data_IF_645645781013
#
_entry.id   IF_645645781013
#
_cell.length_a   1.000
_cell.length_b   1.000
_cell.length_c   1.000
_cell.angle_alpha   90.00
_cell.angle_beta   90.00
_cell.angle_gamma   90.00
#
_symmetry.space_group_name_H-M   'P 1'
#
loop_
_entity.id
_entity.type
_entity.pdbx_description
1 polymer ?
#
# COMPACT_ATOMS: atom_id res chain seq x y z
N UNK A 1 4.85 -33.44 30.08
CA UNK A 1 5.10 -32.62 28.84
C UNK A 1 6.69 -33.69 29.30
N UNK A 2 6.90 -34.00 27.93
CA UNK A 2 8.88 -34.36 28.33
C UNK A 2 9.00 -33.50 28.05
N UNK A 3 10.27 -33.21 29.26
CA UNK A 3 11.19 -32.04 29.33
C UNK A 3 12.30 -32.06 28.33
N UNK A 4 13.08 -31.06 27.74
CA UNK A 4 13.56 -30.68 26.66
C UNK A 4 15.70 -30.99 27.28
N UNK A 5 15.89 -31.81 26.67
CA UNK A 5 17.31 -31.95 27.14
C UNK A 5 18.09 -30.91 25.85
N UNK A 6 19.63 -30.91 26.22
CA UNK A 6 20.54 -30.28 25.09
C UNK A 6 20.94 -30.92 24.37
N UNK A 7 20.67 -32.84 24.61
CA UNK A 7 20.95 -33.49 23.47
C UNK A 7 19.91 -33.33 22.19
N UNK A 8 18.64 -33.30 22.75
CA UNK A 8 17.52 -33.12 21.96
C UNK A 8 17.53 -31.88 20.91
N UNK A 9 17.96 -30.43 21.43
CA UNK A 9 18.33 -29.55 20.74
C UNK A 9 18.87 -29.73 19.70
N UNK A 10 20.19 -30.66 19.30
CA UNK A 10 21.26 -30.90 18.53
C UNK A 10 20.97 -32.23 18.10
N UNK A 11 20.08 -32.74 18.21
CA UNK A 11 19.68 -34.12 17.03
C UNK A 11 18.18 -34.44 16.97
N UNK A 12 17.46 -33.93 16.94
CA UNK A 12 16.12 -33.94 16.92
C UNK A 12 16.14 -33.37 15.36
N UNK A 13 14.86 -33.81 14.39
CA UNK A 13 14.73 -32.91 13.54
C UNK A 13 14.08 -31.59 14.23
N UNK A 14 14.00 -30.37 13.62
CA UNK A 14 13.10 -29.59 13.50
C UNK A 14 11.48 -29.67 14.03
N UNK A 15 11.06 -30.19 13.18
CA UNK A 15 9.40 -30.92 13.21
C UNK A 15 9.48 -31.63 14.53
N UNK A 16 10.40 -32.46 15.44
CA UNK A 16 10.09 -32.95 16.68
C UNK A 16 10.47 -32.33 17.43
N UNK A 17 11.54 -30.89 17.35
CA UNK A 17 11.49 -30.82 18.13
C UNK A 17 10.82 -29.64 18.96
N UNK A 18 9.81 -29.14 17.40
CA UNK A 18 8.68 -28.33 17.89
C UNK A 18 7.41 -28.55 18.55
N UNK A 19 7.49 -30.16 19.07
CA UNK A 19 6.38 -30.33 20.22
C UNK A 19 7.12 -30.48 21.52
N UNK A 20 8.36 -30.40 21.69
CA UNK A 20 9.01 -30.12 22.94
C UNK A 20 9.26 -28.59 23.07
N UNK A 21 8.65 -27.48 22.19
CA UNK A 21 8.86 -25.73 22.51
C UNK A 21 7.31 -25.47 22.64
N UNK A 22 7.20 -24.13 23.77
CA UNK A 22 8.44 -23.99 24.36
C UNK A 22 8.78 -24.60 25.83
N UNK A 23 10.15 -24.43 26.04
CA UNK A 23 10.77 -25.13 27.06
C UNK A 23 11.65 -24.15 28.22
N UNK A 24 11.21 -24.28 29.13
CA UNK A 24 11.59 -23.44 30.33
C UNK A 24 12.56 -24.90 30.53
N UNK A 25 14.56 -23.53 31.11
CA UNK A 25 15.44 -24.53 31.14
C UNK A 25 16.16 -23.67 31.79
N UNK A 26 17.07 -24.14 32.44
CA UNK A 26 18.36 -23.12 33.57
C UNK A 26 19.55 -23.28 31.56
N UNK A 27 19.98 -21.73 32.11
CA UNK A 27 21.77 -21.34 31.60
C UNK A 27 22.43 -21.18 32.47
N UNK A 28 23.70 -21.67 32.95
CA UNK A 28 24.16 -21.67 34.19
C UNK A 28 23.20 -21.34 35.17
N UNK A 29 23.01 -20.42 36.14
CA UNK A 29 22.29 -20.57 37.23
C UNK A 29 20.80 -19.59 36.81
N UNK A 30 20.74 -19.24 36.09
CA UNK A 30 19.61 -18.35 35.39
C UNK A 30 18.57 -18.77 34.60
N UNK A 31 17.29 -18.58 34.98
CA UNK A 31 16.26 -19.38 34.18
C UNK A 31 16.06 -18.45 33.19
N UNK A 32 15.13 -19.39 31.62
CA UNK A 32 14.95 -18.90 30.33
C UNK A 32 14.32 -19.64 29.55
N UNK A 33 13.35 -19.39 28.70
CA UNK A 33 12.95 -20.43 27.97
C UNK A 33 12.99 -19.98 26.39
N UNK A 34 13.25 -21.89 26.08
CA UNK A 34 13.69 -21.92 24.82
C UNK A 34 12.44 -21.42 23.89
N UNK A 35 12.17 -20.62 22.93
CA UNK A 35 10.53 -20.49 22.54
C UNK A 35 10.19 -21.12 21.08
N UNK A 36 11.27 -21.29 20.52
CA UNK A 36 11.38 -21.92 19.04
C UNK A 36 12.27 -22.35 18.11
N UNK A 37 12.23 -23.21 17.25
CA UNK A 37 13.15 -23.02 16.76
C UNK A 37 13.02 -22.42 15.55
N UNK A 38 14.52 -21.06 14.78
CA UNK A 38 14.38 -19.92 14.33
C UNK A 38 14.88 -20.69 12.92
N UNK A 39 15.87 -21.67 12.91
CA UNK A 39 16.40 -22.27 11.54
C UNK A 39 17.32 -23.62 12.30
N UNK A 40 17.81 -24.41 11.51
CA UNK A 40 18.41 -25.86 11.84
C UNK A 40 19.04 -25.66 12.76
N UNK A 41 19.88 -24.67 13.68
CA UNK A 41 20.81 -24.61 14.15
C UNK A 41 20.99 -23.36 15.30
N UNK A 42 19.62 -22.82 15.33
CA UNK A 42 18.90 -21.52 15.83
C UNK A 42 17.77 -21.58 16.45
N UNK A 43 17.73 -21.23 17.74
CA UNK A 43 16.83 -21.15 18.76
C UNK A 43 16.30 -19.72 19.23
N UNK A 44 14.88 -19.41 19.16
CA UNK A 44 14.95 -18.12 19.94
C UNK A 44 14.92 -18.67 21.21
N UNK A 45 15.15 -17.31 21.91
CA UNK A 45 15.41 -18.21 23.47
C UNK A 45 15.33 -16.49 24.33
N UNK A 46 14.29 -16.42 25.14
CA UNK A 46 13.82 -15.63 26.31
C UNK A 46 14.85 -16.14 27.41
N UNK A 47 15.93 -15.05 28.17
CA UNK A 47 16.41 -14.49 28.91
C UNK A 47 17.10 -13.33 29.17
N UNK A 48 17.43 -13.27 30.66
CA UNK A 48 17.55 -11.99 31.43
C UNK A 48 16.57 -10.55 30.96
N UNK A 49 15.30 -11.08 30.64
CA UNK A 49 14.49 -10.20 30.14
C UNK A 49 14.29 -9.95 28.52
N UNK A 50 15.07 -10.58 27.97
CA UNK A 50 15.32 -9.89 26.65
C UNK A 50 15.01 -11.45 25.73
N UNK A 51 14.63 -11.36 24.30
CA UNK A 51 14.47 -12.34 23.20
C UNK A 51 15.67 -12.12 22.76
N UNK A 52 16.42 -13.02 22.37
CA UNK A 52 17.56 -13.33 21.85
C UNK A 52 17.55 -14.62 20.64
N UNK A 53 18.30 -14.51 19.28
CA UNK A 53 18.50 -15.73 18.68
C UNK A 53 20.00 -16.35 19.18
N UNK A 54 20.01 -17.57 19.45
CA UNK A 54 21.36 -18.42 20.17
C UNK A 54 21.45 -19.46 19.11
N UNK A 55 22.74 -19.61 18.66
CA UNK A 55 23.16 -21.32 18.06
C UNK A 55 22.94 -22.28 19.17
N UNK A 56 22.35 -23.55 18.86
CA UNK A 56 22.47 -24.75 19.71
C UNK A 56 23.68 -25.60 20.11
N UNK A 57 24.88 -25.08 19.16
CA UNK A 57 26.11 -25.49 19.26
C UNK A 57 26.88 -24.75 20.54
N UNK A 58 26.64 -23.44 20.75
CA UNK A 58 27.36 -22.62 21.95
C UNK A 58 25.71 -22.40 22.81
N UNK A 59 24.84 -22.80 22.71
CA UNK A 59 23.93 -22.91 24.18
C UNK A 59 24.38 -23.81 25.19
N UNK A 60 24.56 -23.33 26.36
CA UNK A 60 24.03 -24.22 27.06
C UNK A 60 23.28 -24.60 28.25
N UNK A 61 22.62 -26.05 28.50
CA UNK A 61 21.01 -25.63 28.88
C UNK A 61 20.74 -27.08 29.90
N UNK A 62 20.07 -26.76 30.85
CA UNK A 62 19.54 -28.21 31.87
C UNK A 62 17.82 -27.91 31.73
N UNK A 63 17.42 -28.97 31.94
CA UNK A 63 15.61 -28.63 32.01
C UNK A 63 15.77 -28.19 33.90
N UNK A 64 14.52 -27.30 33.78
CA UNK A 64 13.82 -26.71 34.63
C UNK A 64 13.05 -27.44 35.43
N UNK A 65 13.00 -28.52 36.82
CA UNK A 65 12.57 -29.78 36.98
C UNK A 65 11.13 -29.34 38.02
N UNK A 66 11.42 -28.08 38.78
CA UNK A 66 10.81 -27.30 39.72
C UNK A 66 9.66 -26.62 39.13
N UNK A 67 8.55 -27.25 39.42
CA UNK A 67 7.47 -26.80 38.72
C UNK A 67 6.73 -25.31 39.18
N UNK A 68 7.63 -24.50 40.21
CA UNK A 68 6.84 -23.14 40.68
C UNK A 68 7.63 -22.30 39.63
N UNK A 69 9.04 -22.76 39.82
CA UNK A 69 10.20 -22.13 38.60
C UNK A 69 9.86 -21.97 37.45
N UNK A 70 9.36 -23.08 37.24
CA UNK A 70 9.06 -23.43 35.58
C UNK A 70 7.91 -22.46 34.83
N UNK A 71 6.68 -22.04 35.94
CA UNK A 71 5.41 -22.15 35.83
C UNK A 71 5.42 -20.43 36.00
N UNK A 72 6.99 -19.92 36.62
CA UNK A 72 7.28 -18.26 36.85
C UNK A 72 8.06 -18.22 35.42
N UNK A 73 9.15 -18.69 35.05
CA UNK A 73 9.79 -18.33 33.58
C UNK A 73 9.19 -18.39 32.76
N UNK A 74 8.24 -19.13 32.71
CA UNK A 74 7.29 -19.20 31.36
C UNK A 74 6.34 -17.95 31.27
N UNK A 75 5.53 -17.60 32.42
CA UNK A 75 4.50 -16.58 32.72
C UNK A 75 5.60 -15.33 32.64
N UNK A 76 6.86 -15.04 32.50
CA UNK A 76 8.06 -13.70 32.51
C UNK A 76 8.15 -14.00 30.72
N UNK A 77 8.34 -15.02 30.17
CA UNK A 77 8.28 -15.19 28.97
C UNK A 77 7.63 -14.60 27.91
N UNK A 78 5.94 -15.30 28.74
CA UNK A 78 4.65 -14.62 27.71
C UNK A 78 4.32 -13.06 27.91
N UNK A 79 4.92 -12.62 29.21
CA UNK A 79 4.50 -11.27 29.14
C UNK A 79 5.85 -10.80 28.26
N UNK A 80 7.03 -10.93 28.17
CA UNK A 80 8.11 -10.37 27.66
C UNK A 80 7.43 -10.41 26.07
N UNK A 81 7.32 -11.43 26.06
CA UNK A 81 6.90 -12.14 24.00
C UNK A 81 5.08 -11.11 23.92
N UNK A 82 4.36 -10.96 24.59
CA UNK A 82 3.16 -10.06 24.54
C UNK A 82 3.40 -8.45 24.44
N UNK A 83 4.61 -8.20 25.28
CA UNK A 83 5.08 -6.70 25.05
C UNK A 83 5.77 -6.73 23.67
N UNK A 84 6.58 -7.49 23.30
CA UNK A 84 7.66 -7.50 21.86
C UNK A 84 6.66 -8.02 20.68
N UNK A 85 5.14 -8.27 20.88
CA UNK A 85 4.87 -7.78 19.71
C UNK A 85 3.40 -7.19 19.33
N UNK A 86 3.35 -6.23 21.26
CA UNK A 86 2.85 -5.30 20.75
C UNK A 86 3.14 -3.97 19.69
N UNK A 87 5.05 -4.01 20.36
CA UNK A 87 5.58 -3.18 19.79
C UNK A 87 5.79 -3.55 18.26
N UNK A 88 5.95 -4.27 17.86
CA UNK A 88 6.32 -5.12 16.49
C UNK A 88 4.91 -4.67 15.88
N UNK A 89 4.08 -4.83 15.81
CA UNK A 89 2.66 -4.38 15.81
C UNK A 89 2.57 -2.87 15.24
N UNK A 90 2.73 -2.46 16.07
CA UNK A 90 2.67 -0.89 16.09
C UNK A 90 4.16 0.14 15.20
N UNK A 91 4.78 -0.83 15.36
CA UNK A 91 5.83 -0.46 14.35
C UNK A 91 5.37 -0.80 13.22
N UNK A 92 5.26 -1.69 12.81
CA UNK A 92 4.64 -1.98 11.33
C UNK A 92 3.52 -1.30 10.81
N UNK A 93 2.48 -1.08 11.78
CA UNK A 93 1.55 -0.60 11.40
C UNK A 93 1.73 1.38 11.34
N UNK A 94 2.68 1.71 12.08
CA UNK A 94 3.35 3.01 11.95
C UNK A 94 4.20 3.46 9.91
N UNK A 95 4.97 2.15 9.96
CA UNK A 95 5.94 1.92 8.56
C UNK A 95 5.33 1.96 7.65
N UNK A 96 3.66 1.04 7.64
CA UNK A 96 3.26 1.38 6.42
C UNK A 96 2.09 2.42 6.52
N UNK A 97 1.83 3.42 7.38
CA UNK A 97 1.10 4.72 7.50
C UNK A 97 2.40 5.36 6.75
N UNK A 98 3.07 5.54 6.98
CA UNK A 98 4.70 6.62 7.02
C UNK A 98 4.34 6.56 5.58
N UNK A 99 4.64 5.19 5.43
CA UNK A 99 4.96 5.20 3.72
C UNK A 99 4.17 5.47 3.02
N UNK A 100 2.58 4.90 3.42
CA UNK A 100 1.19 5.87 2.67
C UNK A 100 1.33 7.19 2.11
N UNK A 101 1.87 8.21 3.46
CA UNK A 101 1.92 9.49 3.77
C UNK A 101 3.14 9.74 2.69
N UNK A 102 4.08 9.14 2.21
CA UNK A 102 5.06 9.39 1.42
C UNK A 102 4.81 9.23 -0.12
N UNK A 103 3.99 8.28 -0.19
CA UNK A 103 3.38 7.28 -1.75
C UNK A 103 2.19 8.92 -2.18
N UNK A 104 1.45 9.50 -1.29
CA UNK A 104 0.58 10.33 -0.99
C UNK A 104 1.42 11.74 -1.38
N UNK A 105 2.38 11.97 -0.88
CA UNK A 105 3.13 13.33 -1.12
C UNK A 105 3.69 13.32 -2.36
N UNK A 106 4.48 12.31 -3.13
CA UNK A 106 5.27 11.52 -4.09
C UNK A 106 3.81 12.11 -5.03
N UNK A 107 2.40 12.05 -5.29
CA UNK A 107 1.25 11.64 -6.07
C UNK A 107 0.94 13.22 -6.80
N UNK A 108 1.08 13.91 -5.13
CA UNK A 108 1.04 15.40 -5.08
C UNK A 108 1.37 16.01 -5.63
N UNK A 109 3.01 15.80 -5.55
CA UNK A 109 4.08 16.20 -6.06
C UNK A 109 4.35 16.12 -7.85
N UNK A 110 3.52 15.32 -8.06
CA UNK A 110 3.45 14.52 -9.72
C UNK A 110 2.46 15.71 -10.36
N UNK A 111 1.33 15.56 -9.68
CA UNK A 111 0.05 16.47 -9.87
C UNK A 111 0.40 18.14 -10.26
N UNK A 112 0.80 18.29 -9.05
CA UNK A 112 1.43 19.86 -8.68
C UNK A 112 2.58 20.19 -10.17
N UNK A 113 3.27 19.42 -10.28
CA UNK A 113 3.85 19.75 -11.60
C UNK A 113 3.40 19.66 -13.03
N UNK A 114 2.40 18.75 -13.24
CA UNK A 114 1.32 18.33 -14.59
C UNK A 114 0.56 20.03 -14.11
N UNK A 115 0.23 20.73 -13.00
CA UNK A 115 -0.63 21.75 -13.22
C UNK A 115 0.28 22.90 -13.85
N UNK A 116 2.00 23.25 -13.31
CA UNK A 116 2.78 23.72 -13.84
C UNK A 116 2.88 23.72 -14.70
N UNK A 117 2.28 22.68 -15.62
CA UNK A 117 2.50 22.16 -17.38
C UNK A 117 4.17 21.80 -17.20
N UNK A 118 5.33 21.28 -16.14
CA UNK A 118 6.13 20.71 -16.40
C UNK A 118 6.16 19.22 -16.72
N UNK A 119 4.98 18.21 -16.76
CA UNK A 119 4.51 17.45 -17.11
C UNK A 119 3.47 17.09 -17.93
N UNK A 120 3.35 16.83 -19.31
CA UNK A 120 2.42 16.50 -19.85
C UNK A 120 1.19 15.67 -19.30
N UNK A 121 -0.28 15.55 -19.39
CA UNK A 121 -0.57 14.44 -18.77
C UNK A 121 -0.98 13.34 -19.09
N UNK A 122 -0.05 12.63 -20.76
CA UNK A 122 0.34 11.16 -20.82
C UNK A 122 1.60 10.75 -19.75
N UNK A 123 2.44 11.68 -19.48
CA UNK A 123 3.85 11.51 -18.55
C UNK A 123 3.17 11.83 -16.92
N UNK A 124 2.06 11.96 -16.35
CA UNK A 124 1.73 11.78 -15.32
C UNK A 124 1.00 10.53 -15.23
N UNK A 125 0.04 10.34 -15.79
CA UNK A 125 -0.89 9.03 -16.39
C UNK A 125 0.23 7.89 -16.25
N UNK A 126 1.24 7.75 -17.38
CA UNK A 126 2.03 6.81 -17.19
C UNK A 126 3.07 6.57 -15.75
N UNK A 127 3.06 7.96 -15.02
CA UNK A 127 4.18 7.61 -13.64
C UNK A 127 2.78 7.32 -12.65
N UNK A 128 1.89 7.56 -12.48
CA UNK A 128 0.84 6.97 -11.74
C UNK A 128 0.58 5.54 -11.92
N UNK A 129 0.51 5.14 -12.83
CA UNK A 129 0.34 3.93 -13.06
C UNK A 129 1.69 3.13 -13.12
N UNK A 130 3.16 3.59 -13.07
CA UNK A 130 3.81 3.04 -12.74
C UNK A 130 3.99 2.41 -11.51
N UNK A 131 3.58 3.64 -10.63
CA UNK A 131 3.73 3.22 -9.09
C UNK A 131 2.54 2.88 -8.96
N UNK A 132 1.86 2.54 -9.18
CA UNK A 132 0.57 1.58 -8.64
C UNK A 132 -0.26 2.75 -7.90
N UNK A 133 -0.41 4.21 -7.96
CA UNK A 133 -1.12 5.71 -7.37
C UNK A 133 -2.60 5.51 -7.86
N UNK A 134 -3.01 6.13 -7.65
CA UNK A 134 -4.18 6.27 -7.62
C UNK A 134 -4.68 8.03 -8.70
N UNK A 135 -5.18 7.49 -10.37
CA UNK A 135 -5.49 8.09 -11.26
C UNK A 135 -5.54 10.14 -10.79
N UNK A 136 -5.12 10.42 -12.06
CA UNK A 136 -5.54 11.72 -11.50
C UNK A 136 -6.66 11.93 -12.46
N UNK A 137 -7.94 12.30 -11.61
CA UNK A 137 -9.05 13.07 -12.08
C UNK A 137 -9.07 14.42 -12.16
N UNK A 138 -9.64 14.96 -13.61
CA UNK A 138 -9.77 16.47 -13.27
C UNK A 138 -10.71 16.64 -12.82
N UNK A 139 -10.83 18.13 -12.25
CA UNK A 139 -11.47 18.57 -11.18
C UNK A 139 -12.28 19.97 -12.00
N UNK A 140 -11.83 20.00 -13.35
CA UNK A 140 -12.15 21.55 -14.04
C UNK A 140 -13.46 20.90 -14.97
N UNK A 141 -14.32 21.49 -14.88
CA UNK A 141 -16.03 20.99 -15.71
C UNK A 141 -15.81 22.31 -16.53
N UNK A 142 -15.63 22.71 -17.82
CA UNK A 142 -15.15 23.46 -19.08
C UNK A 142 -16.64 23.87 -19.34
N UNK A 143 -17.10 25.05 -19.52
CA UNK A 143 -18.43 25.18 -19.98
C UNK A 143 -17.94 26.47 -20.63
N UNK A 144 -18.10 26.71 -22.24
CA UNK A 144 -18.05 27.61 -22.86
C UNK A 144 -18.92 28.16 -23.90
N UNK A 145 -19.60 29.48 -24.27
CA UNK A 145 -20.43 29.16 -25.56
C UNK A 145 -19.91 30.01 -26.55
N UNK A 146 -19.71 29.47 -27.85
CA UNK A 146 -19.36 29.56 -29.05
C UNK A 146 -20.66 30.49 -29.85
N UNK A 147 -20.61 31.70 -30.31
CA UNK A 147 -21.64 32.19 -30.98
C UNK A 147 -20.69 32.75 -32.09
N UNK A 148 -21.14 32.46 -33.34
CA UNK A 148 -20.94 32.74 -35.43
C UNK A 148 -21.87 32.72 -35.65
N UNK A 149 -21.45 33.65 -36.85
CA UNK A 149 -22.33 33.28 -38.11
C UNK A 149 -21.59 33.20 -39.18
N UNK A 150 -22.24 32.75 -40.11
CA UNK A 150 -21.75 32.35 -41.26
C UNK A 150 -23.27 32.29 -42.34
N UNK A 151 -22.42 32.55 -43.78
CA UNK A 151 -23.30 32.92 -44.71
C UNK A 151 -23.23 31.88 -46.00
N UNK A 152 -24.31 31.31 -46.31
CA UNK A 152 -24.67 29.94 -46.66
C UNK A 152 -25.11 30.53 -47.89
N UNK A 153 -24.30 30.38 -49.52
CA UNK A 153 -24.97 30.45 -50.97
C UNK A 153 -26.03 30.25 -51.12
N UNK A 154 -27.46 30.40 -51.66
CA UNK A 154 -28.86 30.26 -51.54
C UNK A 154 -29.08 28.68 -52.11
N UNK A 155 -28.96 27.85 -51.55
CA UNK A 155 -29.40 26.42 -51.39
C UNK A 155 -30.50 26.85 -50.78
N UNK A 156 -31.72 26.18 -50.77
CA UNK A 156 -33.56 26.04 -49.49
C UNK A 156 -32.92 26.59 -48.10
N UNK A 157 -33.71 26.73 -47.78
CA UNK A 157 -32.97 27.29 -45.51
C UNK A 157 -32.86 25.67 -44.89
N UNK A 158 -33.59 24.75 -45.18
CA UNK A 158 -33.75 23.42 -44.60
C UNK A 158 -32.02 22.80 -45.07
N UNK A 159 -31.43 23.22 -46.04
CA UNK A 159 -30.43 22.72 -46.34
C UNK A 159 -29.21 23.35 -45.33
N UNK A 160 -29.19 24.57 -45.41
CA UNK A 160 -28.55 25.54 -44.38
C UNK A 160 -28.51 24.99 -42.93
N UNK A 161 -29.62 24.94 -42.56
CA UNK A 161 -30.16 24.57 -41.22
C UNK A 161 -29.00 23.54 -40.79
N UNK A 162 -29.19 22.46 -42.25
CA UNK A 162 -28.46 20.86 -42.04
C UNK A 162 -27.07 21.13 -41.95
N UNK A 163 -26.57 22.13 -42.71
CA UNK A 163 -25.24 22.22 -43.37
C UNK A 163 -24.70 22.95 -41.20
N UNK A 164 -25.43 23.66 -41.01
CA UNK A 164 -25.04 24.49 -39.80
C UNK A 164 -24.55 23.61 -38.80
N UNK A 165 -25.73 22.47 -38.34
CA UNK A 165 -25.38 21.73 -37.66
C UNK A 165 -24.24 20.91 -37.34
N UNK A 166 -24.18 20.34 -39.01
CA UNK A 166 -23.06 19.60 -39.06
C UNK A 166 -21.16 19.98 -38.95
N UNK A 167 -21.70 21.61 -39.62
CA UNK A 167 -20.33 22.26 -40.04
C UNK A 167 -19.50 23.20 -38.81
N UNK A 168 -20.83 23.54 -37.83
CA UNK A 168 -20.44 24.69 -36.62
C UNK A 168 -20.33 24.01 -35.55
N UNK A 169 -19.13 23.20 -35.24
CA UNK A 169 -18.60 22.65 -34.40
C UNK A 169 -17.44 23.30 -33.87
N UNK A 170 -17.30 24.20 -32.56
CA UNK A 170 -16.42 24.39 -32.13
C UNK A 170 -14.87 23.29 -32.35
N UNK A 171 -13.88 23.93 -32.80
CA UNK A 171 -12.42 23.03 -32.56
C UNK A 171 -12.01 22.34 -31.35
N UNK A 172 -12.35 21.46 -30.36
CA UNK A 172 -12.28 21.18 -29.13
C UNK A 172 -10.86 20.09 -28.95
N UNK A 173 -10.11 20.32 -30.17
CA UNK A 173 -8.96 19.31 -30.42
C UNK A 173 -7.64 19.42 -29.19
N UNK A 174 -7.91 20.77 -28.58
CA UNK A 174 -6.97 21.16 -27.04
C UNK A 174 -7.50 21.67 -26.22
N UNK A 175 -8.68 20.75 -25.99
CA UNK A 175 -9.25 20.94 -24.57
C UNK A 175 -9.06 19.21 -23.96
N UNK A 176 -8.63 19.38 -22.73
CA UNK A 176 -8.63 17.95 -22.26
C UNK A 176 -9.97 17.35 -21.24
N UNK A 177 -10.11 15.86 -21.96
CA UNK A 177 -11.63 15.44 -21.45
C UNK A 177 -12.85 16.30 -21.39
N UNK A 178 -13.12 16.80 -22.85
CA UNK A 178 -14.78 16.71 -23.33
C UNK A 178 -15.32 15.56 -22.86
N UNK A 179 -15.62 14.89 -21.86
CA UNK A 179 -16.29 13.89 -22.00
C UNK A 179 -17.70 13.59 -23.13
N UNK A 180 -17.70 13.44 -24.71
CA UNK A 180 -18.42 13.01 -25.20
C UNK A 180 -19.84 13.74 -25.23
N UNK A 181 -20.37 13.27 -23.91
CA UNK A 181 -22.05 13.45 -23.83
C UNK A 181 -21.87 14.87 -22.73
N UNK A 182 -20.80 15.31 -22.40
CA UNK A 182 -21.30 16.66 -21.31
C UNK A 182 -21.24 17.92 -22.28
N UNK A 183 -20.82 17.50 -23.91
CA UNK A 183 -21.07 18.93 -24.74
C UNK A 183 -22.77 19.59 -24.95
N UNK A 184 -23.37 19.94 -24.06
CA UNK A 184 -24.32 20.15 -24.80
C UNK A 184 -24.31 21.81 -25.28
N UNK A 185 -24.92 21.82 -26.71
CA UNK A 185 -24.90 22.71 -27.28
C UNK A 185 -26.12 23.43 -28.38
N UNK A 186 -26.62 24.32 -27.73
CA UNK A 186 -28.11 25.21 -28.14
C UNK A 186 -27.49 26.29 -29.62
N UNK A 187 -27.79 25.55 -30.50
CA UNK A 187 -27.61 26.53 -31.84
C UNK A 187 -29.10 27.81 -31.67
N UNK A 188 -29.02 28.69 -31.64
CA UNK A 188 -30.21 29.78 -31.45
C UNK A 188 -29.93 30.99 -32.36
N UNK A 189 -31.01 31.06 -33.29
CA UNK A 189 -30.34 32.39 -34.18
C UNK A 189 -30.54 32.11 -36.04
N UNK A 190 -30.94 31.15 -36.54
CA UNK A 190 -30.85 30.86 -37.38
C UNK A 190 -31.45 32.30 -38.51
N UNK A 191 -31.31 32.66 -38.87
CA UNK A 191 -31.08 34.04 -39.75
C UNK A 191 -30.95 33.73 -41.35
N UNK A 192 -31.78 33.28 -42.32
CA UNK A 192 -31.80 33.25 -43.86
C UNK A 192 -32.08 34.18 -44.34
N UNK A 193 -31.45 35.08 -45.05
CA UNK A 193 -31.31 36.23 -45.89
C UNK A 193 -31.56 36.14 -46.83
N UNK A 194 -32.78 36.44 -47.74
CA UNK A 194 -32.42 36.15 -49.21
C UNK A 194 -32.28 37.49 -49.90
N UNK A 195 -30.77 37.24 -50.44
CA UNK A 195 -30.74 38.40 -51.32
C UNK A 195 -31.27 38.92 -52.96
#
# INVERSE_FOLDING_TARGET
MSELTLEMLRSLAPQDLATHLPAPVYTGEQAGVILRLVDTDLVEFYFAGRISTHSTQVLQVRPITDPAVRETTLREAIEALAICRKVAIEKHAEQHRSHGLMLDAIRQYAIDRHEDGDICREGLDDFLAKFSLASYETRVRVAYTITGSYEVHPSSGDAAEDDALQYLQPDLSGLDDVDGDTSTYEISGIHVSEV
#
